data_IF_017770833859
#
_entry.id   IF_017770833859
#
_cell.length_a   1.000
_cell.length_b   1.000
_cell.length_c   1.000
_cell.angle_alpha   90.00
_cell.angle_beta   90.00
_cell.angle_gamma   90.00
#
_symmetry.space_group_name_H-M   'P 1'
#
loop_
_entity.id
_entity.type
_entity.pdbx_description
1 polymer ?
#
# COMPACT_ATOMS: atom_id res chain seq x y z
N UNK A 1 -9.48 22.58 6.17
CA UNK A 1 -8.70 21.37 6.39
C UNK A 1 -8.24 20.37 5.54
N UNK A 2 -7.05 19.85 5.41
CA UNK A 2 -6.22 19.08 5.00
C UNK A 2 -7.13 17.92 4.80
N UNK A 3 -7.91 17.45 3.82
CA UNK A 3 -8.60 16.04 3.32
C UNK A 3 -7.90 14.96 3.78
N UNK A 4 -8.27 14.41 4.94
CA UNK A 4 -7.71 13.10 5.49
C UNK A 4 -7.75 11.97 4.27
N UNK A 5 -7.21 11.40 4.30
CA UNK A 5 -7.54 10.05 3.23
C UNK A 5 -8.63 9.61 4.36
N UNK A 6 -9.67 9.58 4.15
CA UNK A 6 -11.13 8.67 4.60
C UNK A 6 -10.89 7.28 4.60
N UNK A 7 -11.00 6.73 6.28
CA UNK A 7 -10.45 5.63 6.84
C UNK A 7 -11.06 4.53 5.81
N UNK A 8 -12.37 4.68 5.22
CA UNK A 8 -12.71 3.83 4.19
C UNK A 8 -11.62 3.87 3.08
N UNK A 9 -10.90 4.79 2.75
CA UNK A 9 -9.83 4.06 1.27
C UNK A 9 -8.38 3.74 1.93
N UNK A 10 -8.29 3.93 3.06
CA UNK A 10 -6.92 2.94 3.55
C UNK A 10 -7.47 1.62 4.19
N UNK A 11 -9.02 1.15 4.29
CA UNK A 11 -9.17 0.39 4.64
C UNK A 11 -9.00 -1.03 2.94
N UNK A 12 -9.62 -0.38 1.83
CA UNK A 12 -9.70 -0.67 0.39
C UNK A 12 -8.18 -1.04 0.51
N UNK A 13 -7.15 -0.34 0.71
CA UNK A 13 -5.61 -0.20 0.03
C UNK A 13 -5.29 -1.42 1.11
N UNK A 14 -5.42 -1.59 2.08
CA UNK A 14 -4.71 -2.95 3.04
C UNK A 14 -5.60 -3.93 2.89
N UNK A 15 -6.97 -4.08 1.91
CA UNK A 15 -7.14 -5.38 1.23
C UNK A 15 -6.39 -5.79 0.29
N UNK A 16 -6.17 -4.53 -0.43
CA UNK A 16 -5.62 -4.53 -2.01
C UNK A 16 -3.88 -5.16 -1.97
N UNK A 17 -3.47 -5.01 -0.89
CA UNK A 17 -2.11 -4.96 -0.89
C UNK A 17 -1.62 -6.76 -0.49
N UNK A 18 -0.85 -7.07 -1.07
CA UNK A 18 0.20 -8.13 -1.04
C UNK A 18 0.14 -8.81 0.08
N UNK A 19 0.20 -9.99 0.78
CA UNK A 19 0.47 -10.29 1.69
C UNK A 19 1.76 -9.92 2.38
N UNK A 20 2.44 -9.85 1.75
CA UNK A 20 4.03 -9.16 1.97
C UNK A 20 4.09 -7.63 1.93
N UNK A 21 3.17 -6.88 1.73
CA UNK A 21 2.83 -5.43 1.59
C UNK A 21 3.54 -4.57 2.35
N UNK A 22 3.30 -4.95 3.66
CA UNK A 22 3.56 -4.10 4.93
C UNK A 22 4.64 -4.55 5.26
N UNK A 23 5.26 -5.57 5.07
CA UNK A 23 7.01 -5.58 4.93
C UNK A 23 7.48 -4.95 4.11
N UNK A 24 6.87 -4.93 2.56
CA UNK A 24 7.64 -4.15 2.03
C UNK A 24 7.46 -2.90 1.99
N UNK A 25 6.51 -1.81 2.18
CA UNK A 25 6.21 -0.66 2.98
C UNK A 25 7.32 -0.57 3.99
N UNK A 26 7.35 -1.05 4.95
CA UNK A 26 8.01 -0.79 6.28
C UNK A 26 9.21 -0.78 5.62
N UNK A 27 10.16 -1.18 4.83
CA UNK A 27 11.75 -1.80 4.04
C UNK A 27 11.59 -0.08 3.43
N UNK A 28 10.64 -0.11 2.58
CA UNK A 28 10.84 1.08 1.50
C UNK A 28 10.79 2.53 2.28
N UNK A 29 10.09 2.50 3.37
CA UNK A 29 10.21 3.81 4.37
C UNK A 29 10.72 3.84 5.15
N UNK A 30 11.38 2.79 5.91
CA UNK A 30 12.07 2.83 6.57
C UNK A 30 12.00 3.25 7.90
N UNK A 31 10.46 2.66 8.30
CA UNK A 31 10.02 2.52 9.74
C UNK A 31 9.08 1.37 10.17
N UNK A 32 9.08 1.28 11.25
CA UNK A 32 8.54 -0.03 12.36
C UNK A 32 7.17 -0.39 10.99
N UNK A 33 7.02 -1.06 11.02
CA UNK A 33 5.67 -2.21 10.68
C UNK A 33 4.15 -1.88 11.79
N UNK A 34 4.87 -1.45 12.99
CA UNK A 34 3.61 -1.18 13.82
C UNK A 34 3.32 0.77 13.37
N UNK A 35 4.41 1.01 12.52
CA UNK A 35 3.94 2.29 12.23
C UNK A 35 3.28 2.17 10.85
N UNK A 36 3.36 1.64 9.51
CA UNK A 36 2.44 1.15 8.89
C UNK A 36 0.82 0.99 9.07
N UNK A 37 0.87 -0.19 10.13
CA UNK A 37 -0.71 -0.69 10.31
C UNK A 37 -1.14 0.50 10.98
N UNK A 38 -0.51 1.33 11.90
CA UNK A 38 -1.19 2.28 12.53
C UNK A 38 -1.52 3.30 11.64
N UNK A 39 -1.14 3.53 10.17
CA UNK A 39 -0.94 5.03 9.45
C UNK A 39 -1.92 4.01 8.11
N UNK A 40 -2.02 2.86 7.94
CA UNK A 40 -3.07 2.20 7.65
C UNK A 40 -4.48 2.29 8.21
N UNK A 41 -4.52 2.50 9.56
CA UNK A 41 -5.76 2.63 10.47
C UNK A 41 -5.30 3.98 10.41
N UNK A 42 -5.43 4.70 9.66
CA UNK A 42 -5.56 6.61 9.64
C UNK A 42 -4.96 7.30 10.67
N UNK A 43 -4.11 6.56 11.84
CA UNK A 43 -3.66 6.68 12.73
C UNK A 43 -2.06 7.01 12.45
N UNK A 44 -1.50 8.34 12.06
CA UNK A 44 -0.28 8.44 11.56
C UNK A 44 0.04 9.81 11.18
N UNK A 45 -0.92 10.96 11.07
CA UNK A 45 -1.00 12.26 10.44
C UNK A 45 0.06 12.30 9.35
N UNK A 46 0.65 12.92 9.12
CA UNK A 46 2.07 12.67 7.95
C UNK A 46 2.22 11.57 7.47
N UNK A 47 2.08 10.53 8.11
CA UNK A 47 2.84 9.22 7.84
C UNK A 47 1.63 8.25 6.85
N UNK A 48 0.45 9.01 7.18
CA UNK A 48 -0.73 8.07 6.47
C UNK A 48 -0.92 8.47 5.11
N UNK A 49 0.00 9.33 4.17
CA UNK A 49 0.10 9.47 3.02
C UNK A 49 1.28 8.98 2.25
N UNK A 50 2.19 9.11 2.85
CA UNK A 50 3.66 8.51 2.79
C UNK A 50 3.10 7.22 2.52
N UNK A 51 2.77 6.15 3.63
CA UNK A 51 2.30 4.62 3.62
C UNK A 51 1.44 4.25 2.89
N UNK A 52 0.20 5.11 2.57
CA UNK A 52 -1.17 5.18 1.14
C UNK A 52 -0.07 5.38 -0.15
N UNK A 53 0.89 6.32 -0.64
CA UNK A 53 1.55 6.40 -1.64
C UNK A 53 2.33 5.32 -1.80
N UNK A 54 2.91 4.54 -0.89
CA UNK A 54 4.09 3.20 -0.89
C UNK A 54 2.89 1.97 -1.38
N UNK A 55 1.69 1.95 -0.70
CA UNK A 55 0.80 1.19 -0.65
C UNK A 55 0.46 0.84 -2.24
N UNK A 56 0.19 1.84 -2.86
CA UNK A 56 -0.84 2.11 -3.99
C UNK A 56 0.41 1.89 -5.00
N UNK A 57 1.87 2.50 -5.00
CA UNK A 57 2.73 1.66 -5.85
C UNK A 57 2.85 0.28 -6.27
N UNK A 58 2.79 -0.43 -4.78
CA UNK A 58 2.94 -1.68 -4.72
C UNK A 58 2.18 -2.68 -5.20
N UNK A 59 1.02 -1.84 -5.33
CA UNK A 59 -0.21 -2.59 -6.04
C UNK A 59 -0.36 -2.69 -7.01
N UNK A 60 -0.12 -1.36 -8.11
CA UNK A 60 0.15 -1.14 -9.54
C UNK A 60 1.76 -2.07 -9.78
N UNK A 61 2.68 -1.83 -9.20
CA UNK A 61 3.90 -3.30 -9.42
C UNK A 61 3.25 -4.52 -10.09
N UNK A 62 2.30 -5.30 -8.70
CA UNK A 62 1.95 -6.54 -8.94
C UNK A 62 1.10 -6.31 -9.94
N UNK A 63 -0.09 -5.36 -10.01
CA UNK A 63 -0.96 -5.83 -11.17
C UNK A 63 -0.45 -5.49 -12.47
N UNK A 64 0.82 -4.94 -12.77
CA UNK A 64 1.87 -4.77 -13.84
C UNK A 64 2.20 -6.29 -13.80
N UNK A 65 3.21 -6.50 -13.05
CA UNK A 65 3.67 -8.59 -13.18
C UNK A 65 2.36 -9.44 -13.68
N UNK A 66 1.53 -9.50 -12.90
CA UNK A 66 0.09 -10.33 -13.20
C UNK A 66 -0.06 -9.99 -14.86
N UNK A 67 -0.45 -8.95 -15.20
CA UNK A 67 -0.69 -8.21 -16.31
C UNK A 67 0.84 -9.16 -17.41
N UNK A 68 1.61 -9.13 -17.21
CA UNK A 68 2.84 -9.21 -18.21
C UNK A 68 2.86 -10.81 -17.97
N UNK A 69 2.67 -11.58 -17.47
CA UNK A 69 2.18 -12.77 -16.64
C UNK A 69 1.52 -13.56 -17.68
N UNK A 70 -0.49 -12.79 -17.58
CA UNK A 70 -1.03 -13.53 -18.75
C UNK A 70 -0.52 -13.43 -20.06
N UNK A 71 0.33 -12.30 -20.35
CA UNK A 71 0.36 -12.20 -21.68
C UNK A 71 1.58 -13.31 -21.63
N UNK A 72 2.38 -13.06 -21.35
CA UNK A 72 3.07 -14.86 -21.41
C UNK A 72 2.55 -16.06 -21.85
N UNK A 73 0.96 -16.23 -21.24
CA UNK A 73 0.46 -17.79 -20.73
C UNK A 73 0.08 -17.84 -22.52
N UNK A 74 -0.71 -16.09 -23.10
CA UNK A 74 -1.52 -16.01 -24.53
C UNK A 74 -0.92 -16.02 -25.83
N UNK A 75 0.82 -16.12 -25.33
CA UNK A 75 1.48 -16.33 -26.34
C UNK A 75 1.95 -17.76 -26.63
#
# INVERSE_FOLDING_TARGET
MKSQLSTKYLDKLKTALPSDGMERISEKLNISLSTVSRALAGKGGKRVNQVAEAAIDLIGEEQQKVKNLEKKIDS
#
